data_IF_015582689268
#
_entry.id   IF_015582689268
#
_cell.length_a   1.000
_cell.length_b   1.000
_cell.length_c   1.000
_cell.angle_alpha   90.00
_cell.angle_beta   90.00
_cell.angle_gamma   90.00
#
_symmetry.space_group_name_H-M   'P 1'
#
loop_
_entity.id
_entity.type
_entity.pdbx_description
1 polymer ?
#
# COMPACT_ATOMS: atom_id res chain seq x y z
N UNK A 1 3.99 -6.19 7.15
CA UNK A 1 3.81 -6.76 5.77
C UNK A 1 3.11 -8.08 5.79
N UNK A 2 3.59 -9.38 6.14
CA UNK A 2 2.86 -10.65 6.03
C UNK A 2 1.99 -10.64 6.93
N UNK A 3 1.92 -10.17 8.25
CA UNK A 3 0.87 -10.05 9.05
C UNK A 3 -0.33 -9.46 8.55
N UNK A 4 -0.36 -8.24 7.55
CA UNK A 4 -1.11 -7.78 7.29
C UNK A 4 -2.09 -8.49 5.76
N UNK A 5 -1.15 -9.39 5.51
CA UNK A 5 -1.15 -9.92 3.88
C UNK A 5 -2.60 -11.20 4.45
N UNK A 6 -2.13 -12.14 5.82
CA UNK A 6 -2.44 -13.45 5.97
C UNK A 6 -4.24 -12.44 6.60
N UNK A 7 -4.30 -11.48 6.51
CA UNK A 7 -5.82 -11.03 7.04
C UNK A 7 -6.51 -10.49 5.93
N UNK A 8 -6.34 -10.57 4.63
CA UNK A 8 -7.38 -9.50 3.55
C UNK A 8 -7.78 -10.99 2.91
N UNK A 9 -9.00 -10.73 2.70
CA UNK A 9 -10.11 -11.57 2.30
C UNK A 9 -9.39 -11.95 0.66
N UNK A 10 -10.29 -13.40 0.67
CA UNK A 10 -9.42 -13.85 -0.55
C UNK A 10 -9.81 -13.28 -1.89
N UNK A 11 -10.89 -12.80 -1.78
CA UNK A 11 -11.80 -11.76 -2.84
C UNK A 11 -11.39 -10.28 -3.04
N UNK A 12 -11.05 -9.82 -4.37
CA UNK A 12 -10.56 -8.57 -4.18
C UNK A 12 -11.44 -6.99 -3.46
N UNK A 13 -10.41 -6.32 -2.90
CA UNK A 13 -10.58 -5.52 -2.02
C UNK A 13 -9.94 -4.31 -1.48
N UNK A 14 -10.87 -3.33 -0.86
CA UNK A 14 -10.06 -1.95 -0.66
C UNK A 14 -9.00 -1.70 0.29
N UNK A 15 -7.86 -1.54 0.23
CA UNK A 15 -6.48 -1.29 1.10
C UNK A 15 -6.25 0.07 1.41
N UNK A 16 -6.69 0.68 2.86
CA UNK A 16 -6.33 2.03 3.11
C UNK A 16 -4.64 1.96 3.93
N UNK A 17 -3.88 2.68 3.36
CA UNK A 17 -2.65 2.63 3.68
C UNK A 17 -2.43 3.95 4.64
N UNK A 18 -2.66 3.76 5.93
CA UNK A 18 -2.74 5.52 6.58
C UNK A 18 -0.76 5.64 7.10
N UNK A 19 -0.43 6.79 6.78
CA UNK A 19 1.22 7.05 7.27
C UNK A 19 1.75 6.13 6.45
N UNK A 20 1.62 6.25 4.71
CA UNK A 20 2.65 5.35 3.70
C UNK A 20 3.94 5.47 4.16
N UNK A 21 4.16 6.93 4.41
CA UNK A 21 6.09 7.64 4.27
C UNK A 21 6.08 7.19 2.82
N UNK A 22 7.09 6.49 2.38
CA UNK A 22 7.71 6.19 0.85
C UNK A 22 6.98 5.31 -0.09
N UNK A 23 5.68 4.85 0.75
CA UNK A 23 5.07 3.73 -0.40
C UNK A 23 4.78 2.75 -0.55
N UNK A 24 6.56 1.96 0.50
CA UNK A 24 6.85 0.64 0.76
C UNK A 24 5.96 -0.11 0.46
N UNK A 25 5.46 -0.03 1.22
CA UNK A 25 4.16 -1.14 2.17
C UNK A 25 2.98 -1.56 0.92
N UNK A 26 2.57 0.25 0.36
CA UNK A 26 1.83 -0.04 -0.57
C UNK A 26 1.87 -0.71 -1.67
N UNK A 27 3.33 -0.38 -1.85
CA UNK A 27 4.08 -1.02 -3.31
C UNK A 27 4.12 -2.45 -3.02
N UNK A 28 4.06 -3.09 -2.08
CA UNK A 28 4.88 -4.40 -1.58
C UNK A 28 2.61 -5.20 -2.15
N UNK A 29 1.71 -4.63 -1.25
CA UNK A 29 0.57 -5.15 -1.76
C UNK A 29 0.05 -4.90 -2.70
N UNK A 30 0.72 -4.12 -3.38
CA UNK A 30 0.21 -3.83 -4.76
C UNK A 30 0.47 -4.98 -5.84
N UNK A 31 2.04 -5.48 -5.44
CA UNK A 31 2.89 -6.67 -6.25
C UNK A 31 2.18 -7.78 -5.43
N UNK A 32 1.95 -8.20 -4.39
CA UNK A 32 1.46 -9.22 -4.16
C UNK A 32 -0.07 -9.42 -4.32
N UNK A 33 -1.30 -8.40 -4.35
CA UNK A 33 -2.29 -8.20 -4.40
C UNK A 33 -3.04 -7.31 -5.89
N UNK A 34 -2.26 -7.45 -6.58
CA UNK A 34 -2.96 -6.51 -7.99
C UNK A 34 -4.19 -6.51 -8.35
N UNK A 35 -5.06 -7.40 -7.36
CA UNK A 35 -6.59 -7.46 -7.79
C UNK A 35 -7.30 -6.96 -6.54
N UNK A 36 -6.05 -5.93 -5.56
CA UNK A 36 -6.76 -5.51 -5.06
C UNK A 36 -6.68 -3.58 -4.99
N UNK A 37 -7.53 -2.76 -4.60
CA UNK A 37 -7.13 -1.06 -4.89
C UNK A 37 -6.55 -0.85 -3.62
N UNK A 38 -5.53 -0.10 -4.05
CA UNK A 38 -4.51 -0.13 -2.63
C UNK A 38 -4.98 1.87 -2.78
N UNK A 39 -5.26 2.30 -1.45
CA UNK A 39 -5.50 4.00 -1.29
C UNK A 39 -4.66 4.36 -0.15
N UNK A 40 -3.18 5.10 -0.58
CA UNK A 40 -2.15 5.15 0.18
C UNK A 40 -1.98 6.94 0.52
N UNK A 41 -2.23 6.91 2.05
CA UNK A 41 -2.15 8.49 2.27
C UNK A 41 -0.96 8.76 3.55
N UNK A 42 0.12 9.51 3.31
CA UNK A 42 0.30 10.68 4.35
C UNK A 42 0.18 12.02 3.99
N UNK A 43 0.69 12.04 5.73
CA UNK A 43 0.29 14.18 6.42
C UNK A 43 1.74 14.56 5.66
N UNK A 44 2.80 13.88 5.71
CA UNK A 44 4.06 14.70 5.16
C UNK A 44 4.03 14.24 3.32
N UNK A 45 3.90 16.09 2.91
CA UNK A 45 3.61 15.89 1.67
C UNK A 45 5.00 15.29 0.35
N UNK A 46 6.02 15.37 1.20
CA UNK A 46 7.48 15.00 1.22
C UNK A 46 7.72 13.28 0.85
N UNK A 47 6.83 12.71 1.60
CA UNK A 47 6.72 11.48 1.41
C UNK A 47 6.53 10.57 0.78
N UNK A 48 5.52 11.46 -0.62
CA UNK A 48 4.87 10.82 -1.78
C UNK A 48 5.51 10.86 -3.16
N UNK A 49 7.03 10.88 -2.58
CA UNK A 49 8.17 11.48 -3.96
C UNK A 49 8.14 9.95 -4.70
N UNK A 50 7.37 9.64 -5.77
CA UNK A 50 7.95 8.10 -6.24
C UNK A 50 9.42 8.64 -7.01
N UNK A 51 10.62 8.10 -6.52
CA UNK A 51 11.60 7.93 -6.46
C UNK A 51 12.09 7.53 -8.41
N UNK A 52 12.37 8.77 -8.70
CA UNK A 52 12.55 8.60 -10.02
C UNK A 52 14.07 8.95 -10.34
N UNK A 53 15.02 7.87 -10.68
CA UNK A 53 16.35 7.56 -11.26
C UNK A 53 16.07 6.29 -11.55
#
# INVERSE_FOLDING_TARGET
MEQALARLPEQPCRILDLGTGTGAIALALASERPDCEITAVDRMPDAVAPGTT
#
